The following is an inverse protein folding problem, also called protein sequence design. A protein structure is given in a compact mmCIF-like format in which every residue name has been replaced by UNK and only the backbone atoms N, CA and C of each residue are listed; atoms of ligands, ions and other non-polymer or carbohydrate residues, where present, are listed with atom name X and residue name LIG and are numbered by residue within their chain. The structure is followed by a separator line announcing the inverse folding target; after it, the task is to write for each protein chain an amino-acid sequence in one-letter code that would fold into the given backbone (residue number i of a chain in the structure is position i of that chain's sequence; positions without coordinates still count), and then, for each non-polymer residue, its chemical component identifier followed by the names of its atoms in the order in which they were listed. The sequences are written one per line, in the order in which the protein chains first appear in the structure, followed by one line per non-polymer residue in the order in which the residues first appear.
data_IF_277454940793
#
_entry.id   IF_277454940793
#
_cell.length_a   1.000
_cell.length_b   1.000
_cell.length_c   1.000
_cell.angle_alpha   90.00
_cell.angle_beta   90.00
_cell.angle_gamma   90.00
#
_symmetry.space_group_name_H-M   'P 1'
#
loop_
_entity.id
_entity.type
_entity.pdbx_description
1 polymer ?
#
# COMPACT_ATOMS: atom_id res chain seq x y z
N UNK A 1 5.23 1.80 -14.11
CA UNK A 1 4.87 0.12 -13.73
C UNK A 1 3.89 0.60 -12.42
N UNK A 2 3.45 -0.55 -12.24
CA UNK A 2 2.75 -0.85 -10.72
C UNK A 2 2.88 -1.90 -10.06
N UNK A 3 3.52 -1.29 -8.69
CA UNK A 3 4.69 -2.49 -8.35
C UNK A 3 3.91 -2.68 -6.64
N UNK A 4 3.49 -3.42 -6.43
CA UNK A 4 2.53 -3.79 -5.28
C UNK A 4 3.68 -4.35 -4.26
N UNK A 5 3.55 -3.28 -3.09
CA UNK A 5 4.71 -3.73 -2.10
C UNK A 5 3.94 -4.05 -0.54
N UNK A 6 4.49 -5.37 0.03
CA UNK A 6 3.75 -5.92 1.20
C UNK A 6 4.30 -6.60 2.02
N UNK A 7 4.62 -6.52 3.27
CA UNK A 7 5.62 -7.45 4.02
C UNK A 7 4.29 -7.92 4.77
N UNK A 8 4.32 -9.19 4.94
CA UNK A 8 3.25 -10.09 5.36
C UNK A 8 3.78 -12.03 6.30
N UNK A 9 3.28 -11.94 7.19
CA UNK A 9 3.41 -13.17 8.14
C UNK A 9 3.48 -14.79 7.08
N UNK A 10 4.00 -15.51 7.71
CA UNK A 10 3.59 -17.00 6.81
C UNK A 10 2.57 -17.43 6.34
N UNK A 11 1.46 -16.55 6.65
CA UNK A 11 0.09 -17.09 6.49
C UNK A 11 -0.53 -15.72 5.43
N UNK A 12 0.35 -15.03 4.90
CA UNK A 12 0.25 -13.98 4.64
C UNK A 12 -0.59 -12.90 4.90
N UNK A 13 -0.76 -12.43 6.55
CA UNK A 13 -1.59 -12.14 7.36
C UNK A 13 -0.72 -10.29 7.10
N UNK A 14 -1.37 -9.44 7.12
CA UNK A 14 -1.03 -8.05 6.33
C UNK A 14 -1.54 -6.98 7.79
N UNK A 15 -2.69 -7.56 8.54
CA UNK A 15 -3.27 -6.57 9.62
C UNK A 15 -4.13 -7.37 10.61
N UNK A 16 -4.23 -6.51 11.55
CA UNK A 16 -5.04 -7.34 12.64
C UNK A 16 -6.09 -5.66 13.27
N UNK A 17 -6.91 -5.85 13.51
CA UNK A 17 -7.74 -4.36 13.96
C UNK A 17 -7.13 -2.94 13.12
N UNK A 18 -6.89 -3.32 11.70
CA UNK A 18 -6.87 -2.28 10.81
C UNK A 18 -5.27 -1.23 11.10
N UNK A 19 -4.93 -2.15 11.93
CA UNK A 19 -2.88 -2.20 12.21
C UNK A 19 -2.02 -3.11 11.72
N UNK A 20 -0.93 -2.71 11.08
CA UNK A 20 -0.10 -3.59 10.46
C UNK A 20 0.59 -4.72 12.34
N UNK A 21 0.77 -6.02 12.69
CA UNK A 21 0.48 -6.69 13.73
C UNK A 21 2.53 -6.73 14.03
N UNK A 22 2.87 -5.99 13.67
CA UNK A 22 4.35 -6.14 13.60
C UNK A 22 5.16 -4.60 12.97
N UNK A 23 5.64 -4.56 13.30
CA UNK A 23 7.23 -3.20 13.09
C UNK A 23 8.47 -2.95 13.19
N UNK A 24 9.13 -4.31 12.04
CA UNK A 24 10.56 -4.48 11.77
C UNK A 24 11.02 -2.73 11.29
N UNK A 25 12.21 -2.77 11.92
CA UNK A 25 12.53 -1.34 11.33
C UNK A 25 13.45 -2.01 9.58
N UNK A 26 14.00 -2.80 9.62
CA UNK A 26 14.27 -3.11 8.33
C UNK A 26 13.11 -3.26 7.40
N UNK A 27 12.22 -3.80 7.42
CA UNK A 27 11.41 -2.89 6.70
C UNK A 27 10.89 -1.82 6.22
N UNK A 28 10.82 -0.79 7.27
CA UNK A 28 10.42 0.34 6.84
C UNK A 28 11.19 0.95 6.25
N UNK A 29 12.92 0.62 6.26
CA UNK A 29 13.80 1.08 5.68
C UNK A 29 13.81 0.66 4.08
N UNK A 30 13.57 -0.60 4.21
CA UNK A 30 13.28 -1.29 2.90
C UNK A 30 12.30 -0.36 1.82
N UNK A 31 11.27 -0.70 2.51
CA UNK A 31 10.08 0.20 1.99
C UNK A 31 10.33 1.70 1.74
N UNK A 32 10.90 2.63 2.51
CA UNK A 32 11.33 3.64 2.23
C UNK A 32 12.54 4.16 1.04
N UNK A 33 13.45 2.94 1.17
CA UNK A 33 14.52 3.18 0.10
C UNK A 33 13.68 2.65 -1.39
N UNK A 34 12.91 1.80 -1.16
CA UNK A 34 12.10 1.74 -2.44
C UNK A 34 10.78 2.65 -3.15
N UNK A 35 10.41 3.26 -1.98
CA UNK A 35 9.19 4.13 -2.27
C UNK A 35 9.80 5.55 -2.84
N UNK A 36 11.08 6.11 -2.27
CA UNK A 36 11.39 7.73 -2.28
C UNK A 36 11.54 7.99 -3.83
N UNK A 37 11.18 9.65 -3.78
CA UNK A 37 11.20 9.76 -5.27
C UNK A 37 10.04 9.09 -5.80
N UNK A 38 9.26 8.37 -5.55
CA UNK A 38 7.96 7.26 -6.65
C UNK A 38 6.69 7.81 -5.86
N UNK A 39 5.90 7.57 -6.56
CA UNK A 39 3.71 7.66 -6.12
C UNK A 39 3.55 6.30 -5.17
N UNK A 40 3.30 6.75 -3.82
CA UNK A 40 2.71 5.39 -3.05
C UNK A 40 1.13 5.74 -3.35
N UNK A 41 0.36 4.93 -3.46
CA UNK A 41 -1.12 4.84 -3.47
C UNK A 41 -1.19 3.61 -2.48
N UNK A 42 -2.60 4.30 -1.79
CA UNK A 42 -3.09 3.49 -0.53
C UNK A 42 -4.85 3.55 -0.83
N UNK A 43 -5.36 3.17 0.02
CA UNK A 43 -7.21 3.21 -0.01
C UNK A 43 -6.70 4.24 1.46
N UNK A 44 -8.29 4.77 1.61
CA UNK A 44 -8.14 6.07 2.83
C UNK A 44 -7.97 5.48 4.23
N UNK A 45 -8.63 4.20 4.45
CA UNK A 45 -8.43 3.44 5.82
C UNK A 45 -6.78 3.63 5.99
N UNK A 46 -5.70 2.85 5.26
CA UNK A 46 -4.16 2.81 5.58
C UNK A 46 -3.62 4.10 5.55
N UNK A 47 -3.97 5.52 5.17
CA UNK A 47 -3.67 6.83 5.27
C UNK A 47 -3.98 7.24 6.70
N UNK A 48 -5.55 6.96 6.85
CA UNK A 48 -6.04 7.24 8.06
C UNK A 48 -4.64 6.61 9.12
N UNK A 49 -4.62 5.14 9.43
CA UNK A 49 -3.19 4.61 9.94
C UNK A 49 -2.36 5.59 10.16
N UNK A 50 -1.85 5.74 8.72
CA UNK A 50 -0.42 6.75 8.82
C UNK A 50 -0.16 8.04 9.44
N UNK A 51 -1.80 8.44 9.50
CA UNK A 51 -1.94 9.84 9.54
C UNK A 51 -1.90 10.99 9.07
N UNK A 52 -0.80 10.87 8.06
CA UNK A 52 0.09 12.08 7.19
C UNK A 52 0.59 11.84 6.31
N UNK A 53 0.94 12.64 5.53
CA UNK A 53 1.39 12.16 4.06
C UNK A 53 3.14 11.71 4.31
N UNK A 54 3.41 11.01 3.54
CA UNK A 54 4.46 10.60 4.09
C UNK A 54 5.89 11.18 3.18
N UNK A 55 7.18 11.85 3.42
CA UNK A 55 7.44 12.69 3.00
C UNK A 55 8.57 12.34 1.95
N UNK A 56 9.23 12.93 0.75
CA UNK A 56 9.64 12.76 -0.28
C UNK A 56 9.05 11.99 -1.15
N UNK A 57 7.59 11.93 -1.12
CA UNK A 57 7.01 10.70 -2.26
C UNK A 57 5.54 11.64 -2.42
N UNK A 58 4.82 10.81 -3.82
CA UNK A 58 3.79 11.80 -4.06
C UNK A 58 2.76 10.86 -3.09
N UNK A 59 2.39 11.12 -2.37
CA UNK A 59 0.44 10.41 -1.76
C UNK A 59 -0.56 10.40 -2.50
N UNK A 60 -1.05 9.42 -2.78
CA UNK A 60 -1.94 9.56 -3.59
C UNK A 60 -2.98 8.30 -2.96
N UNK A 61 -4.08 8.68 -2.65
CA UNK A 61 -5.34 8.09 -1.58
C UNK A 61 -6.52 7.25 -2.90
N UNK A 62 -6.47 6.60 -3.18
CA UNK A 62 -7.99 5.76 -3.81
C UNK A 62 -8.99 6.14 -3.00
N UNK A 63 -9.84 7.21 -3.50
CA UNK A 63 -11.37 6.81 -3.22
C UNK A 63 -12.86 7.27 -4.33
N UNK A 64 -13.65 6.63 -4.01
CA UNK A 64 -15.23 6.58 -4.65
C UNK A 64 -15.46 7.87 -4.60
N UNK A 65 -15.08 8.78 -3.50
CA UNK A 65 -15.47 10.04 -3.38
C UNK A 65 -14.41 10.81 -3.79
N UNK A 66 -14.22 11.88 -5.17
CA UNK A 66 -13.36 12.63 -5.72
C UNK A 66 -13.32 13.62 -5.14
N UNK A 67 -14.58 13.75 -4.38
CA UNK A 67 -14.33 15.38 -3.34
C UNK A 67 -13.74 15.12 -2.00
N UNK A 68 -13.33 14.21 -1.65
CA UNK A 68 -12.71 13.49 -0.29
C UNK A 68 -11.23 14.02 -0.83
N UNK A 69 -10.72 15.09 0.33
CA UNK A 69 -9.22 15.38 0.19
C UNK A 69 -8.86 15.55 1.63
N UNK A 70 -7.51 15.65 1.60
CA UNK A 70 -6.25 15.73 2.91
C UNK A 70 -5.30 16.83 2.37
N UNK A 71 -4.79 17.09 2.79
CA UNK A 71 -3.40 18.08 2.63
C UNK A 71 -2.41 17.69 2.30
N UNK A 72 -1.49 17.62 1.39
CA UNK A 72 -0.62 17.06 0.78
C UNK A 72 -1.29 15.78 0.37
N UNK A 73 -2.23 14.96 -0.17
CA UNK A 73 -2.54 13.77 -0.85
C UNK A 73 -3.45 14.39 -1.89
N UNK A 74 -3.35 13.28 -3.36
CA UNK A 74 -3.50 13.56 -4.42
C UNK A 74 -4.61 12.50 -4.37
N UNK A 75 -6.33 12.59 -4.56
CA UNK A 75 -6.84 11.34 -5.08
C UNK A 75 -7.25 11.18 -6.35
N UNK A 76 -7.49 9.95 -6.35
CA UNK A 76 -7.31 9.75 -7.64
C UNK A 76 -8.46 8.49 -7.59
N UNK A 77 -8.92 8.03 -8.74
CA UNK A 77 -10.21 7.18 -9.07
C UNK A 77 -9.28 5.66 -9.49
N UNK A 78 -9.33 4.68 -9.78
CA UNK A 78 -8.50 3.18 -10.34
C UNK A 78 -8.09 3.51 -11.79
N UNK A 79 -8.77 3.96 -12.57
CA UNK A 79 -8.60 3.92 -14.14
C UNK A 79 -6.98 5.32 -13.73
N UNK A 80 -7.46 6.35 -12.84
CA UNK A 80 -6.42 7.75 -13.16
C UNK A 80 -4.65 6.82 -12.59
N UNK A 81 -4.99 5.74 -11.35
CA UNK A 81 -3.71 5.06 -11.01
C UNK A 81 -3.31 4.25 -11.89
N UNK A 82 -4.08 3.65 -12.65
CA UNK A 82 -3.53 2.80 -13.97
C UNK A 82 -2.72 3.43 -14.94
N UNK A 83 -3.41 4.53 -15.43
CA UNK A 83 -2.91 5.64 -15.92
C UNK A 83 -1.08 5.94 -15.87
N UNK A 84 -1.39 6.48 -14.43
CA UNK A 84 -0.09 6.65 -13.83
C UNK A 84 0.84 6.10 -13.99
N UNK A 85 0.86 4.42 -14.10
CA UNK A 85 1.45 3.23 -13.79
C UNK A 85 2.01 3.17 -14.71
N UNK A 86 1.26 3.64 -16.12
CA UNK A 86 2.10 3.40 -17.70
C UNK A 86 3.28 4.49 -18.04
N UNK A 87 2.97 5.74 -17.45
CA UNK A 87 4.27 6.70 -17.57
C UNK A 87 5.30 7.01 -16.13
N UNK A 88 5.06 6.14 -14.79
CA UNK A 88 6.18 6.35 -13.74
C UNK A 88 6.09 4.93 -13.27
N UNK A 89 6.85 5.04 -11.96
CA UNK A 89 7.02 3.93 -11.05
C UNK A 89 5.94 4.64 -10.05
N UNK A 90 4.69 3.69 -9.85
CA UNK A 90 3.78 3.76 -8.93
C UNK A 90 3.86 2.27 -7.61
N UNK A 91 3.83 2.46 -6.67
CA UNK A 91 3.79 1.31 -5.57
C UNK A 91 2.55 1.34 -4.71
N UNK A 92 1.45 0.35 -4.81
CA UNK A 92 0.40 0.47 -4.05
C UNK A 92 0.78 -0.84 -3.09
N UNK A 93 0.44 0.37 -1.51
CA UNK A 93 1.07 0.08 -0.14
C UNK A 93 0.07 -0.15 0.48
N UNK A 94 -1.48 -0.56 0.27
CA UNK A 94 -2.51 -1.42 0.85
C UNK A 94 -3.69 -0.47 1.28
N UNK A 95 -4.83 -0.86 1.44
CA UNK A 95 -4.69 -2.53 2.37
C UNK A 95 -5.00 -3.74 1.77
N UNK A 96 -5.45 -4.33 2.25
CA UNK A 96 -6.24 -5.69 1.97
C UNK A 96 -7.63 -5.49 0.59
N UNK A 97 -8.06 -4.88 0.81
CA UNK A 97 -8.87 -4.15 -0.36
C UNK A 97 -8.75 -3.55 -2.06
N UNK A 98 -7.04 -2.33 -1.71
CA UNK A 98 -6.56 -1.68 -2.08
C UNK A 98 -5.71 -3.25 -2.97
N UNK A 99 -5.42 -3.83 -2.41
CA UNK A 99 -4.32 -5.15 -3.52
C UNK A 99 -4.99 -6.23 -3.92
N UNK A 100 -6.50 -6.80 -3.63
CA UNK A 100 -6.62 -7.35 -4.67
C UNK A 100 -7.42 -6.54 -5.55
N UNK A 101 -7.57 -5.03 -5.67
CA UNK A 101 -8.66 -4.31 -6.81
C UNK A 101 -7.28 -4.18 -7.81
N UNK A 102 -6.35 -4.10 -7.52
CA UNK A 102 -4.92 -4.21 -8.11
C UNK A 102 -4.06 -5.42 -9.12
N UNK A 103 -4.28 -6.72 -7.82
CA UNK A 103 -3.94 -7.49 -8.12
C UNK A 103 -3.70 -7.87 -10.00
N UNK A 104 -5.04 -7.82 -10.64
CA UNK A 104 -5.00 -7.92 -12.04
C UNK A 104 -4.40 -6.62 -12.99
N UNK A 105 -3.49 -5.73 -12.38
CA UNK A 105 -3.89 -4.87 -13.37
C UNK A 105 -1.72 -4.81 -12.63
N UNK A 106 -1.26 -5.07 -11.90
CA UNK A 106 0.40 -4.86 -11.12
C UNK A 106 1.21 -5.46 -12.24
N UNK A 107 2.16 -5.33 -12.19
CA UNK A 107 3.19 -5.10 -12.93
C UNK A 107 4.21 -6.44 -12.39
N UNK A 108 4.39 -6.24 -11.20
CA UNK A 108 5.21 -6.48 -10.24
C UNK A 108 4.74 -6.35 -8.73
N UNK A 109 5.23 -7.31 -7.60
CA UNK A 109 5.15 -7.61 -6.76
C UNK A 109 6.53 -7.80 -5.98
N UNK A 110 6.99 -6.83 -4.82
CA UNK A 110 7.71 -6.62 -3.66
C UNK A 110 7.06 -7.38 -2.62
N UNK A 111 7.90 -8.41 -2.06
CA UNK A 111 7.13 -9.25 -0.80
C UNK A 111 8.59 -9.50 0.45
N UNK A 112 7.76 -8.67 1.22
CA UNK A 112 9.00 -9.20 3.07
C UNK A 112 8.10 -9.93 3.11
N UNK A 113 8.56 -11.41 3.79
CA UNK A 113 7.65 -12.42 4.75
C UNK A 113 8.43 -12.44 5.69
N UNK A 114 8.20 -11.61 6.57
CA UNK A 114 8.59 -11.87 8.39
C UNK A 114 8.06 -13.19 9.05
N UNK A 115 9.11 -13.33 9.78
CA UNK A 115 9.12 -15.15 10.08
C UNK A 115 8.57 -15.09 11.53
N UNK A 116 7.06 -15.25 11.68
CA UNK A 116 6.22 -15.06 12.77
C UNK A 116 4.81 -15.43 12.33
N UNK A 117 4.08 -15.90 12.77
CA UNK A 117 2.47 -15.96 12.94
C UNK A 117 2.02 -15.10 13.77
N UNK A 118 0.87 -14.38 12.24
CA UNK A 118 0.29 -13.28 13.85
C UNK A 118 -0.89 -13.95 14.46
N UNK A 119 -1.56 -14.14 15.81
CA UNK A 119 -2.65 -14.26 15.70
C UNK A 119 -3.46 -13.38 15.81
N UNK A 120 -4.86 -14.11 15.44
CA UNK A 120 -6.18 -13.21 15.46
C UNK A 120 -6.11 -12.06 14.01
N UNK A 121 -5.22 -12.05 13.18
CA UNK A 121 -5.37 -11.77 12.16
C UNK A 121 -6.78 -11.50 11.48
N UNK A 122 -7.03 -10.48 10.89
CA UNK A 122 -8.44 -9.72 10.24
C UNK A 122 -8.45 -9.73 8.47
N UNK A 123 -7.00 -9.67 8.65
CA UNK A 123 -6.13 -9.44 7.04
C UNK A 123 -5.50 -9.62 6.54
N UNK A 124 -5.62 -10.61 5.21
CA UNK A 124 -4.71 -11.17 4.59
C UNK A 124 -4.68 -10.55 3.26
N UNK A 125 -2.96 -11.00 2.43
CA UNK A 125 -2.82 -10.56 1.15
C UNK A 125 -3.27 -11.47 0.22
N UNK A 126 -4.07 -11.62 -0.53
CA UNK A 126 -4.87 -12.18 -1.79
C UNK A 126 -4.04 -13.40 -2.05
N UNK A 127 -4.45 -14.15 -2.60
CA UNK A 127 -3.71 -15.56 -3.55
C UNK A 127 -2.47 -14.25 -4.98
N UNK A 128 -1.93 -14.95 -4.97
CA UNK A 128 -0.92 -14.47 -6.30
C UNK A 128 -0.32 -15.79 -6.90
#
# INVERSE_FOLDING_TARGET
MLTMIVAFDRNRAIGRDGELPWRQSSDLQRFKRLTMGCAIVMGRATYESIGRPLPGRRNIVLSRNLEWSAEGIETMSVEEVIALGRSTEAFIIGGGQIYRLFMSYANALEVTIVDTEVEDADVWFPDF
#
